data_IF_396674299353
#
_entry.id   IF_396674299353
#
_cell.length_a   1.000
_cell.length_b   1.000
_cell.length_c   1.000
_cell.angle_alpha   90.00
_cell.angle_beta   90.00
_cell.angle_gamma   90.00
#
_symmetry.space_group_name_H-M   'P 1'
#
loop_
_entity.id
_entity.type
_entity.pdbx_description
1 polymer ?
#
# COMPACT_ATOMS: atom_id res chain seq x y z
N UNK A 1 -3.29 -9.18 22.11
CA UNK A 1 -2.61 -9.49 21.28
C UNK A 1 -3.50 -11.32 20.66
N UNK A 2 -3.21 -11.78 19.61
CA UNK A 2 -3.72 -12.45 18.43
C UNK A 2 -5.26 -12.69 18.95
N UNK A 3 -6.35 -11.70 19.01
CA UNK A 3 -7.55 -11.62 19.39
C UNK A 3 -8.38 -11.35 18.00
N UNK A 4 -7.62 -10.31 17.02
CA UNK A 4 -8.36 -10.02 16.26
C UNK A 4 -8.82 -11.14 15.05
N UNK A 5 -7.86 -12.38 15.05
CA UNK A 5 -8.25 -13.20 13.70
C UNK A 5 -9.59 -14.34 14.69
N UNK A 6 -9.73 -13.92 15.75
CA UNK A 6 -10.69 -14.82 16.53
C UNK A 6 -11.87 -14.08 17.52
N UNK A 7 -12.01 -13.12 16.60
CA UNK A 7 -13.22 -12.00 16.78
C UNK A 7 -13.13 -11.58 18.08
N UNK A 8 -11.96 -11.89 18.41
CA UNK A 8 -11.82 -11.08 19.90
C UNK A 8 -11.91 -9.51 19.93
N UNK A 9 -11.27 -8.49 21.08
CA UNK A 9 -11.20 -7.58 20.79
C UNK A 9 -9.93 -7.33 20.83
N UNK A 10 -9.83 -5.50 20.60
CA UNK A 10 -8.14 -5.92 20.63
C UNK A 10 -8.01 -4.23 20.88
N UNK A 11 -6.68 -3.57 21.52
CA UNK A 11 -6.74 -2.38 21.47
C UNK A 11 -5.43 -1.57 21.27
N UNK A 12 -5.17 -0.88 19.81
CA UNK A 12 -4.22 -0.29 19.68
C UNK A 12 -4.41 1.03 19.20
N UNK A 13 -3.11 1.44 19.26
CA UNK A 13 -2.89 2.95 19.53
C UNK A 13 -1.84 3.35 18.21
N UNK A 14 -2.11 4.48 17.97
CA UNK A 14 -1.40 5.12 16.69
C UNK A 14 -0.05 5.74 17.61
N UNK A 15 1.13 5.31 16.30
CA UNK A 15 2.24 5.99 17.17
C UNK A 15 2.57 7.40 16.24
N UNK A 16 3.44 8.30 16.58
CA UNK A 16 3.94 9.10 16.07
C UNK A 16 4.88 8.93 14.68
N UNK A 17 5.37 7.92 14.25
CA UNK A 17 5.90 7.00 13.33
C UNK A 17 4.72 7.90 12.05
N UNK A 18 5.16 7.76 10.60
CA UNK A 18 4.50 8.02 9.83
C UNK A 18 5.04 7.41 8.53
N UNK A 19 4.11 6.68 7.87
CA UNK A 19 4.46 6.25 6.46
C UNK A 19 3.69 7.85 5.11
N UNK A 20 4.68 8.30 4.45
CA UNK A 20 4.34 8.95 3.63
C UNK A 20 4.57 8.83 1.83
N UNK A 21 3.68 8.98 1.15
CA UNK A 21 3.51 8.89 -0.54
C UNK A 21 3.15 9.92 -0.78
N UNK A 22 4.09 10.04 -1.87
CA UNK A 22 3.90 11.22 -3.21
C UNK A 22 3.45 10.32 -4.37
N UNK A 23 2.12 10.47 -5.11
CA UNK A 23 1.76 9.83 -5.63
C UNK A 23 1.39 10.60 -7.27
N UNK A 24 1.40 10.14 -8.23
CA UNK A 24 1.37 10.75 -9.62
C UNK A 24 0.88 9.73 -10.62
N UNK A 25 -0.89 10.08 -11.18
CA UNK A 25 -1.41 8.89 -12.27
C UNK A 25 -0.49 8.88 -12.75
N UNK A 26 -0.90 7.24 -14.04
CA UNK A 26 -0.33 7.08 -15.28
C UNK A 26 -1.54 6.20 -16.22
N UNK A 27 -1.49 6.81 -17.09
CA UNK A 27 -2.64 6.23 -18.06
C UNK A 27 -1.86 4.82 -18.79
N UNK A 28 -0.67 4.22 -18.73
CA UNK A 28 0.04 3.40 -19.63
C UNK A 28 0.03 2.30 -18.85
N UNK A 29 -0.44 2.25 -18.00
CA UNK A 29 -0.80 0.63 -17.31
C UNK A 29 0.63 0.14 -16.42
N UNK A 30 2.18 1.26 -16.27
CA UNK A 30 2.82 1.07 -15.34
C UNK A 30 2.53 1.41 -14.22
N UNK A 31 3.03 0.76 -12.96
CA UNK A 31 3.34 1.03 -11.94
C UNK A 31 4.92 1.14 -11.57
N UNK A 32 5.69 2.28 -11.12
CA UNK A 32 6.54 2.65 -10.89
C UNK A 32 6.45 3.41 -9.01
N UNK A 33 7.68 2.48 -8.47
CA UNK A 33 7.26 2.45 -7.04
C UNK A 33 9.24 2.89 -6.86
N UNK A 34 9.42 3.94 -5.95
CA UNK A 34 10.64 4.01 -4.85
C UNK A 34 10.46 4.51 -4.14
N UNK A 35 11.50 4.08 -3.27
CA UNK A 35 11.91 4.22 -1.93
C UNK A 35 12.86 5.49 -1.20
N UNK A 36 12.77 5.78 -0.72
CA UNK A 36 13.98 7.06 0.00
C UNK A 36 14.90 6.05 0.84
N UNK A 37 14.10 5.26 1.62
CA UNK A 37 14.85 4.24 2.67
C UNK A 37 15.62 3.09 2.40
N UNK A 38 15.06 2.37 1.01
CA UNK A 38 15.48 1.35 0.47
C UNK A 38 16.38 1.42 -1.21
N UNK A 39 17.62 1.36 -0.78
CA UNK A 39 18.31 1.21 -2.29
C UNK A 39 18.09 0.43 -2.98
N UNK A 40 18.40 0.44 -4.41
CA UNK A 40 17.38 -0.14 -5.19
C UNK A 40 17.36 0.13 -6.58
N UNK A 41 16.50 1.73 -6.93
CA UNK A 41 16.12 2.98 -7.43
C UNK A 41 14.67 2.16 -7.58
N UNK A 42 14.28 2.13 -8.48
CA UNK A 42 12.85 2.52 -9.37
C UNK A 42 12.63 0.88 -9.75
N UNK A 43 11.44 0.19 -8.92
CA UNK A 43 10.78 -0.88 -9.35
C UNK A 43 10.11 -0.49 -9.93
N UNK A 44 9.94 -1.44 -11.85
CA UNK A 44 8.49 -1.30 -12.25
C UNK A 44 7.94 -2.66 -13.03
N UNK A 45 6.73 -2.01 -12.75
CA UNK A 45 5.43 -3.63 -12.49
C UNK A 45 4.45 -3.19 -13.77
N UNK A 46 4.22 -4.01 -14.42
CA UNK A 46 2.97 -3.83 -15.49
C UNK A 46 1.22 -3.97 -14.54
N UNK A 47 0.44 -3.05 -14.60
CA UNK A 47 -0.65 -3.44 -13.47
C UNK A 47 -1.50 -4.75 -13.81
N UNK A 48 -1.68 -5.11 -14.87
CA UNK A 48 -2.40 -5.90 -15.67
C UNK A 48 -1.91 -7.44 -15.74
N UNK A 49 -0.37 -7.52 -15.27
CA UNK A 49 0.25 -8.70 -14.34
C UNK A 49 0.53 -8.71 -12.82
N UNK A 50 0.20 -7.99 -12.26
CA UNK A 50 -0.06 -7.83 -10.87
C UNK A 50 -0.62 -9.13 -10.38
N UNK A 51 -0.22 -9.78 -9.48
CA UNK A 51 -0.42 -10.67 -8.95
C UNK A 51 -0.40 -10.64 -7.36
N UNK A 52 -1.02 -11.34 -6.50
CA UNK A 52 -0.26 -11.69 -5.14
C UNK A 52 0.77 -11.66 -4.90
N UNK A 53 1.33 -11.02 -4.43
CA UNK A 53 2.96 -10.80 -4.24
C UNK A 53 4.09 -10.17 -4.99
N UNK A 54 3.53 -9.45 -6.05
CA UNK A 54 3.67 -8.87 -7.47
C UNK A 54 5.16 -8.03 -6.53
N UNK A 55 6.12 -7.82 -6.91
CA UNK A 55 7.28 -7.35 -6.63
C UNK A 55 8.17 -7.98 -5.22
N UNK A 56 9.26 -7.58 -5.40
CA UNK A 56 9.88 -7.99 -4.24
C UNK A 56 10.55 -7.34 -3.06
N UNK A 57 10.15 -7.76 -2.22
CA UNK A 57 10.38 -6.95 -0.70
C UNK A 57 9.18 -5.95 -0.62
N UNK A 58 9.91 -4.80 -0.13
CA UNK A 58 9.04 -3.65 0.41
C UNK A 58 8.16 -3.44 -0.42
N UNK A 59 8.37 -3.30 -1.78
CA UNK A 59 8.22 -3.07 -3.36
C UNK A 59 6.42 -4.08 -3.52
N UNK A 60 6.14 -5.28 -2.76
CA UNK A 60 4.82 -6.03 -2.49
C UNK A 60 3.51 -5.68 -1.60
N UNK A 61 4.11 -4.90 -1.04
CA UNK A 61 2.91 -3.90 -0.56
C UNK A 61 2.54 -3.03 -1.14
N UNK A 62 3.04 -2.10 -1.90
CA UNK A 62 2.08 -1.06 -2.29
C UNK A 62 1.30 -1.66 -3.85
N UNK A 63 2.64 -2.96 -4.60
CA UNK A 63 1.84 -3.74 -5.23
C UNK A 63 -0.02 -4.49 -5.24
N UNK A 64 0.50 -5.00 -3.79
CA UNK A 64 -0.37 -5.33 -3.33
C UNK A 64 -1.81 -4.96 -3.41
N UNK A 65 -1.60 -3.54 -2.65
CA UNK A 65 -3.13 -2.91 -2.51
C UNK A 65 -3.30 -2.37 -4.06
N UNK A 66 -2.37 -1.81 -5.27
CA UNK A 66 -3.31 -1.77 -6.60
C UNK A 66 -3.76 -2.99 -7.36
N UNK A 67 -3.17 -4.49 -6.97
CA UNK A 67 -3.67 -5.63 -6.93
C UNK A 67 -5.08 -5.82 -6.33
N UNK A 68 -5.09 -5.45 -5.30
CA UNK A 68 -6.45 -5.40 -4.53
C UNK A 68 -7.56 -4.43 -5.19
N UNK A 69 -7.24 -3.33 -5.15
CA UNK A 69 -8.09 -2.74 -5.56
C UNK A 69 -8.25 -3.00 -6.77
N UNK A 70 -7.68 -3.20 -7.88
CA UNK A 70 -8.29 -4.15 -9.24
C UNK A 70 -9.38 -5.04 -9.34
N UNK A 71 -8.89 -5.90 -8.43
CA UNK A 71 -9.57 -7.37 -8.75
C UNK A 71 -10.79 -6.32 -7.54
N UNK A 72 -11.20 -6.00 -6.78
CA UNK A 72 -12.52 -5.17 -6.61
C UNK A 72 -12.98 -4.39 -7.70
N UNK A 73 -12.68 -4.45 -8.59
CA UNK A 73 -13.37 -3.50 -9.50
C UNK A 73 -13.34 -2.34 -9.88
N UNK A 74 -11.90 -1.33 -9.18
CA UNK A 74 -11.50 -0.30 -9.54
C UNK A 74 -11.09 0.16 -11.05
N UNK A 75 -10.94 1.50 -11.60
CA UNK A 75 -10.31 1.75 -12.36
C UNK A 75 -9.22 2.56 -12.17
N UNK A 76 -8.08 1.27 -11.82
CA UNK A 76 -6.72 1.60 -11.67
C UNK A 76 -5.62 1.68 -12.47
N UNK A 77 -5.56 2.32 -13.46
CA UNK A 77 -4.50 2.33 -14.47
C UNK A 77 -2.89 1.99 -14.22
N UNK A 78 -2.53 2.95 -14.01
CA UNK A 78 -0.86 2.98 -13.47
C UNK A 78 -0.37 4.17 -12.60
N UNK A 79 0.54 4.06 -11.75
CA UNK A 79 1.12 5.18 -10.77
C UNK A 79 2.70 5.18 -10.62
N UNK A 80 3.30 6.13 -10.63
CA UNK A 80 4.50 6.95 -10.35
C UNK A 80 4.08 6.72 -8.33
N UNK A 81 4.78 5.90 -7.56
CA UNK A 81 4.25 5.81 -5.83
C UNK A 81 5.98 6.42 -5.30
N UNK A 82 6.51 7.29 -4.82
CA UNK A 82 7.15 7.59 -4.09
C UNK A 82 7.27 7.75 -2.28
N UNK A 83 7.80 6.60 -1.80
CA UNK A 83 7.59 6.53 -0.18
C UNK A 83 8.61 6.66 0.65
N UNK A 84 8.45 7.14 1.95
CA UNK A 84 9.32 7.26 2.80
C UNK A 84 8.42 6.35 4.23
N UNK A 85 9.53 6.08 4.82
CA UNK A 85 8.51 5.84 6.36
C UNK A 85 9.64 5.73 7.37
N UNK A 86 9.14 6.56 8.99
CA UNK A 86 9.75 6.61 10.08
C UNK A 86 9.39 5.70 10.78
N UNK A 87 8.38 4.23 10.35
CA UNK A 87 8.21 3.23 10.99
C UNK A 87 9.20 2.14 11.07
N UNK A 88 9.62 2.04 12.64
CA UNK A 88 11.07 1.17 11.93
C UNK A 88 10.60 -0.48 11.92
N UNK A 89 11.31 -0.99 10.92
CA UNK A 89 11.00 -1.67 10.17
C UNK A 89 11.69 -3.23 10.83
N UNK A 90 11.23 -4.40 11.36
CA UNK A 90 11.28 -5.97 11.87
C UNK A 90 10.93 -5.03 13.54
N UNK A 91 10.27 -4.30 14.02
CA UNK A 91 10.46 -4.01 15.36
C UNK A 91 8.96 -4.42 15.85
N UNK A 92 8.49 -5.26 15.26
CA UNK A 92 6.85 -5.37 15.41
C UNK A 92 5.64 -4.70 15.23
N UNK A 93 6.19 -3.12 15.03
CA UNK A 93 5.45 -2.17 14.59
C UNK A 93 4.37 -1.62 13.01
N UNK A 94 4.04 -2.83 12.80
CA UNK A 94 3.14 -3.07 11.38
C UNK A 94 3.63 -1.77 10.75
N UNK A 95 4.82 -1.75 10.38
CA UNK A 95 5.73 -1.36 9.32
C UNK A 95 5.06 -1.62 7.43
N UNK A 96 4.62 -2.82 7.42
CA UNK A 96 4.29 -3.40 6.25
C UNK A 96 2.65 -3.03 6.44
N UNK A 97 1.90 -3.12 7.28
CA UNK A 97 0.47 -1.77 7.31
C UNK A 97 0.62 -0.52 6.90
N UNK A 98 1.70 -0.29 7.76
CA UNK A 98 1.86 1.78 7.07
C UNK A 98 1.66 1.69 6.05
N UNK A 99 2.66 0.83 4.83
CA UNK A 99 2.80 0.73 3.55
C UNK A 99 1.55 0.63 3.11
N UNK A 100 1.07 -0.10 2.92
CA UNK A 100 -0.05 -0.38 2.92
C UNK A 100 -1.15 0.40 3.00
N UNK A 101 -1.68 1.42 3.79
CA UNK A 101 -2.27 1.92 4.34
C UNK A 101 -2.36 3.30 3.83
N UNK A 102 -0.79 3.41 3.71
CA UNK A 102 -0.69 4.91 2.62
C UNK A 102 -1.11 4.69 1.49
N UNK A 103 -0.32 3.95 0.93
CA UNK A 103 -0.72 3.32 -0.55
C UNK A 103 -2.47 3.82 -0.92
N UNK A 104 -3.22 2.48 -0.25
CA UNK A 104 -4.30 2.24 -0.25
C UNK A 104 -5.49 4.40 -0.05
N UNK A 105 -4.86 4.73 0.71
CA UNK A 105 -4.98 6.08 0.96
C UNK A 105 -4.70 6.98 -0.26
N UNK A 106 -3.26 6.98 -0.70
CA UNK A 106 -2.98 7.98 -1.66
C UNK A 106 -3.41 7.48 -3.32
N UNK A 107 -3.77 6.19 -3.12
CA UNK A 107 -4.39 5.95 -4.95
C UNK A 107 -6.02 6.11 -4.38
N UNK A 108 -6.24 5.61 -3.35
CA UNK A 108 -7.96 6.19 -2.69
C UNK A 108 -8.13 7.74 -3.19
N UNK A 109 -7.59 8.97 -2.96
CA UNK A 109 -7.38 10.16 -3.89
C UNK A 109 -7.31 10.35 -5.13
N UNK A 110 -6.11 9.62 -5.83
CA UNK A 110 -5.27 9.74 -6.68
C UNK A 110 -6.31 9.49 -7.33
N UNK A 111 -6.92 8.17 -7.77
CA UNK A 111 -8.11 7.80 -8.70
C UNK A 111 -9.73 8.43 -8.16
N UNK A 112 -9.45 9.07 -7.27
CA UNK A 112 -11.22 9.47 -6.85
C UNK A 112 -12.02 8.22 -6.25
N UNK A 113 -11.65 7.39 -5.99
CA UNK A 113 -12.31 6.06 -5.77
C UNK A 113 -13.90 5.87 -5.27
N UNK A 114 -13.47 6.89 -3.80
CA UNK A 114 -14.37 7.41 -2.93
C UNK A 114 -14.70 6.38 -1.32
N UNK A 115 -13.62 5.93 -1.15
CA UNK A 115 -13.90 4.54 -0.76
C UNK A 115 -13.68 5.05 0.97
N UNK A 116 -14.28 4.47 2.08
CA UNK A 116 -14.05 5.04 3.45
C UNK A 116 -12.78 4.21 3.80
N UNK A 117 -12.19 4.44 5.49
CA UNK A 117 -11.26 3.96 5.51
C UNK A 117 -11.91 2.51 6.36
N UNK A 118 -13.15 1.82 6.51
CA UNK A 118 -13.42 0.65 6.39
C UNK A 118 -12.78 -0.51 5.30
N UNK A 119 -13.59 0.37 3.61
CA UNK A 119 -13.40 -0.68 2.72
C UNK A 119 -12.13 -0.34 2.52
N UNK A 120 -10.99 0.37 2.66
CA UNK A 120 -9.53 0.89 2.32
C UNK A 120 -8.81 -0.31 3.55
N UNK A 121 -9.36 -0.39 4.97
CA UNK A 121 -8.91 -1.55 5.63
C UNK A 121 -9.24 -3.03 5.57
N UNK A 122 -10.11 -3.36 4.84
CA UNK A 122 -10.68 -4.86 4.12
C UNK A 122 -10.00 -4.76 2.41
N UNK A 123 -9.47 -3.74 2.07
CA UNK A 123 -8.40 -4.04 0.89
C UNK A 123 -6.76 -4.23 1.40
N UNK A 124 -6.81 -3.83 2.19
CA UNK A 124 -5.20 -3.37 2.30
C UNK A 124 -5.40 -5.08 3.69
N UNK A 125 -5.84 -6.17 3.71
CA UNK A 125 -5.92 -6.77 4.44
C UNK A 125 -5.38 -8.29 3.80
#
# INVERSE_FOLDING_TARGET
EYTDFNDGFVMPLALPHTAVAAVSRRDDGVLRLYSTDVPGGVVSLRTDELTPHSGHGWAAYPAGVLWALREAGHPVTGADIALTSTVPTGAGLSSSAALEVVTALAVNDLFALGLSAAELAVIGR
#
